data_IF_339714012483
#
_entry.id   IF_339714012483
#
_cell.length_a   1.000
_cell.length_b   1.000
_cell.length_c   1.000
_cell.angle_alpha   90.00
_cell.angle_beta   90.00
_cell.angle_gamma   90.00
#
_symmetry.space_group_name_H-M   'P 1'
#
loop_
_entity.id
_entity.type
_entity.pdbx_description
1 polymer ?
#
# COMPACT_ATOMS: atom_id res chain seq x y z
N UNK A 1 20.70 0.46 0.28
CA UNK A 1 19.75 0.28 0.72
C UNK A 1 18.35 0.64 -0.30
N UNK A 2 18.74 2.01 0.46
CA UNK A 2 17.57 3.09 -0.09
C UNK A 2 17.31 3.25 -1.25
N UNK A 3 18.16 3.42 -2.61
CA UNK A 3 17.78 2.90 -3.79
C UNK A 3 16.60 1.75 -4.14
N UNK A 4 17.60 0.72 -3.46
CA UNK A 4 16.45 -0.19 -4.11
C UNK A 4 15.52 0.02 -3.28
N UNK A 5 15.05 -0.17 -2.48
CA UNK A 5 14.08 0.31 -1.68
C UNK A 5 12.97 1.41 -2.35
N UNK A 6 13.37 2.49 -2.67
CA UNK A 6 12.67 3.15 -3.60
C UNK A 6 11.99 2.96 -4.92
N UNK A 7 12.98 1.80 -5.57
CA UNK A 7 12.51 1.19 -6.42
C UNK A 7 11.32 -0.12 -6.49
N UNK A 8 11.63 -0.99 -5.42
CA UNK A 8 10.20 -1.84 -4.73
C UNK A 8 9.33 -1.37 -4.31
N UNK A 9 9.46 0.20 -3.78
CA UNK A 9 8.18 0.91 -3.04
C UNK A 9 7.28 1.55 -4.07
N UNK A 10 8.34 2.13 -5.33
CA UNK A 10 7.39 2.88 -6.19
C UNK A 10 6.48 1.50 -6.90
N UNK A 11 7.38 0.55 -7.34
CA UNK A 11 6.43 -0.63 -7.85
C UNK A 11 5.03 -0.91 -6.84
N UNK A 12 5.53 -1.19 -6.19
CA UNK A 12 4.20 -1.78 -5.02
C UNK A 12 3.41 -0.59 -5.16
N UNK A 13 3.52 0.51 -4.99
CA UNK A 13 2.71 1.58 -5.00
C UNK A 13 1.77 1.70 -6.27
N UNK A 14 2.39 1.61 -7.29
CA UNK A 14 2.13 1.39 -8.99
C UNK A 14 1.13 0.60 -8.76
N UNK A 15 1.10 -0.82 -8.15
CA UNK A 15 -0.04 -1.70 -8.23
C UNK A 15 -0.76 -2.05 -7.02
N UNK A 16 -0.42 -0.86 -6.18
CA UNK A 16 -1.52 -0.94 -5.04
C UNK A 16 -2.25 -0.12 -5.68
N UNK A 17 -2.42 1.23 -6.33
CA UNK A 17 -3.19 2.32 -6.70
C UNK A 17 -3.81 1.57 -8.45
N UNK A 18 -3.58 0.34 -8.95
CA UNK A 18 -3.89 0.26 -9.98
C UNK A 18 -4.82 -1.33 -9.45
N UNK A 19 -4.93 -1.39 -8.03
CA UNK A 19 -5.39 -2.97 -7.74
C UNK A 19 -6.97 -2.11 -7.44
N UNK A 20 -7.98 -3.33 -7.56
CA UNK A 20 -9.25 -2.97 -7.05
C UNK A 20 -9.27 -3.17 -5.53
N UNK A 21 -8.63 -4.01 -5.20
CA UNK A 21 -8.73 -4.46 -3.67
C UNK A 21 -8.28 -3.05 -3.24
N UNK A 22 -7.44 -2.54 -3.31
CA UNK A 22 -6.60 -1.18 -2.68
C UNK A 22 -7.79 -0.95 -2.27
N UNK A 23 -7.61 -0.09 -0.56
CA UNK A 23 -8.77 0.21 0.09
C UNK A 23 -8.66 1.53 -0.42
N UNK A 24 -7.68 2.27 -0.53
CA UNK A 24 -7.85 3.63 -1.17
C UNK A 24 -8.39 3.92 -2.45
N UNK A 25 -8.20 2.92 -2.86
CA UNK A 25 -8.51 2.97 -4.40
C UNK A 25 -10.19 2.88 -4.69
N UNK A 26 -10.39 1.64 -3.83
CA UNK A 26 -12.05 1.71 -3.39
C UNK A 26 -12.59 3.03 -2.67
N UNK A 27 -11.96 3.30 -1.55
CA UNK A 27 -12.65 4.30 -1.29
C UNK A 27 -12.88 6.07 -1.77
N UNK A 28 -11.26 6.47 -2.69
CA UNK A 28 -11.66 7.30 -3.59
C UNK A 28 -12.59 6.96 -4.84
N UNK A 29 -13.00 5.95 -5.24
CA UNK A 29 -14.25 5.34 -6.21
C UNK A 29 -15.71 5.70 -5.26
N UNK A 30 -15.67 5.03 -4.42
CA UNK A 30 -16.84 5.51 -3.57
C UNK A 30 -17.23 6.61 -3.24
N UNK A 31 -16.19 7.44 -2.25
CA UNK A 31 -16.45 9.00 -2.13
C UNK A 31 -17.36 9.40 -3.35
N UNK A 32 -16.80 9.53 -4.52
CA UNK A 32 -16.64 10.29 -5.64
C UNK A 32 -18.22 9.77 -6.48
N UNK A 33 -18.69 8.71 -5.87
CA UNK A 33 -19.76 7.54 -6.29
C UNK A 33 -19.22 7.14 -8.02
N UNK A 34 -18.43 6.80 -8.14
CA UNK A 34 -17.31 6.29 -9.38
C UNK A 34 -17.68 5.03 -9.20
N UNK A 35 -17.84 4.11 -10.26
CA UNK A 35 -17.75 2.86 -10.54
C UNK A 35 -16.04 2.64 -10.54
N UNK A 36 -15.82 1.36 -9.85
CA UNK A 36 -14.06 1.34 -9.69
C UNK A 36 -13.06 0.95 -10.86
N UNK A 37 -14.26 0.47 -11.85
CA UNK A 37 -13.54 -0.09 -13.15
C UNK A 37 -13.47 1.62 -13.62
N UNK A 38 -14.23 2.32 -13.78
CA UNK A 38 -13.94 3.70 -14.82
C UNK A 38 -13.29 4.59 -14.16
N UNK A 39 -12.89 4.17 -12.22
CA UNK A 39 -11.82 4.51 -11.36
C UNK A 39 -10.57 4.83 -12.07
N UNK A 40 -9.97 3.49 -12.00
CA UNK A 40 -8.39 2.82 -12.26
C UNK A 40 -8.43 3.22 -13.97
N UNK A 41 -9.59 3.16 -15.19
CA UNK A 41 -9.59 3.70 -16.48
C UNK A 41 -9.20 5.01 -16.38
N UNK A 42 -9.07 5.85 -15.26
CA UNK A 42 -9.17 7.31 -15.12
C UNK A 42 -8.24 7.27 -14.73
N UNK A 43 -7.41 6.56 -13.92
CA UNK A 43 -5.83 6.58 -13.16
C UNK A 43 -4.82 6.21 -14.22
N UNK A 44 -5.15 5.41 -15.03
CA UNK A 44 -4.43 4.91 -16.20
C UNK A 44 -3.46 6.32 -16.93
N UNK A 45 -4.17 6.88 -17.20
CA UNK A 45 -4.13 8.19 -17.65
C UNK A 45 -2.93 9.45 -16.92
N UNK A 46 -2.86 9.40 -15.64
CA UNK A 46 -1.13 9.74 -14.98
C UNK A 46 -0.70 8.65 -14.63
N UNK A 47 -1.27 7.43 -14.05
CA UNK A 47 -0.14 6.43 -13.48
C UNK A 47 0.56 5.49 -14.48
N UNK A 48 0.21 5.14 -15.66
CA UNK A 48 1.11 4.65 -16.65
C UNK A 48 2.04 5.54 -17.20
N UNK A 49 1.78 6.40 -17.83
CA UNK A 49 3.26 7.35 -18.05
C UNK A 49 3.93 7.45 -17.04
N UNK A 50 3.80 8.19 -15.84
CA UNK A 50 4.42 8.37 -15.03
C UNK A 50 5.18 6.89 -14.40
N UNK A 51 4.81 5.68 -14.47
CA UNK A 51 5.57 4.43 -14.49
C UNK A 51 6.75 4.25 -15.39
N UNK A 52 6.11 4.44 -16.89
CA UNK A 52 7.14 4.51 -17.70
C UNK A 52 8.15 5.24 -17.87
N UNK A 53 7.67 6.44 -16.87
CA UNK A 53 9.17 7.29 -17.03
C UNK A 53 10.13 6.88 -15.88
N UNK A 54 9.08 6.56 -14.78
CA UNK A 54 9.49 5.76 -13.39
C UNK A 54 10.58 4.64 -13.87
N UNK A 55 10.15 3.58 -14.61
CA UNK A 55 10.86 2.25 -15.28
C UNK A 55 12.34 2.57 -15.96
N UNK A 56 12.38 3.65 -17.07
CA UNK A 56 13.19 4.31 -17.75
C UNK A 56 14.45 4.50 -16.78
N UNK A 57 14.20 5.96 -15.30
CA UNK A 57 14.73 6.04 -14.73
C UNK A 57 15.55 5.34 -13.79
N UNK A 58 14.70 4.24 -13.50
CA UNK A 58 15.40 3.03 -12.67
C UNK A 58 16.42 2.12 -13.19
N UNK A 59 16.11 1.91 -14.83
CA UNK A 59 16.56 0.85 -15.48
C UNK A 59 17.94 1.88 -16.01
N UNK A 60 17.95 3.24 -15.88
CA UNK A 60 19.10 3.66 -16.71
C UNK A 60 19.83 4.37 -15.17
N UNK A 61 19.30 4.21 -13.73
CA UNK A 61 20.35 3.94 -12.89
C UNK A 61 20.79 2.62 -12.14
N UNK A 62 20.00 1.13 -12.69
CA UNK A 62 20.50 0.26 -12.79
C UNK A 62 21.89 -0.42 -13.35
N UNK A 63 21.78 0.26 -14.44
CA UNK A 63 23.20 0.12 -15.66
C UNK A 63 24.37 0.45 -14.59
N UNK A 64 24.22 1.72 -14.19
CA UNK A 64 25.41 2.39 -13.28
C UNK A 64 25.62 1.67 -12.33
N UNK A 65 24.81 0.96 -11.61
CA UNK A 65 25.22 -0.08 -10.52
C UNK A 65 25.93 -1.31 -11.04
N UNK A 66 27.11 -1.56 -10.78
CA UNK A 66 28.36 -2.16 -10.80
C UNK A 66 28.21 -3.27 -9.23
N UNK A 67 27.18 -3.75 -8.95
CA UNK A 67 27.35 -4.82 -7.38
C UNK A 67 27.91 -5.82 -7.79
N UNK A 68 28.85 -6.26 -7.10
CA UNK A 68 29.05 -7.75 -7.35
C UNK A 68 28.28 -8.66 -6.40
N UNK A 69 27.26 -9.53 -7.70
CA UNK A 69 26.68 -10.27 -6.83
C UNK A 69 27.17 -11.49 -6.09
N UNK A 70 26.96 -11.65 -4.45
CA UNK A 70 27.42 -12.68 -4.58
C UNK A 70 26.64 -13.85 -4.36
N UNK A 71 26.96 -14.59 -5.71
CA UNK A 71 26.36 -15.85 -6.10
C UNK A 71 26.33 -16.90 -5.08
N UNK A 72 27.34 -17.12 -4.52
CA UNK A 72 27.43 -18.26 -3.33
C UNK A 72 26.83 -18.13 -2.21
N UNK A 73 26.54 -16.91 -1.88
CA UNK A 73 26.00 -16.09 -0.76
C UNK A 73 23.80 -16.75 -1.25
N UNK A 74 24.10 -16.18 -2.30
CA UNK A 74 22.47 -16.69 -2.74
C UNK A 74 22.16 -17.65 -3.19
N UNK A 75 23.59 -18.87 -3.64
CA UNK A 75 23.42 -20.37 -3.75
C UNK A 75 23.08 -20.96 -2.45
N UNK A 76 24.09 -20.39 -1.57
CA UNK A 76 23.46 -21.00 -0.05
C UNK A 76 22.18 -20.73 0.53
N UNK A 77 21.74 -19.61 0.10
CA UNK A 77 20.20 -19.08 0.88
C UNK A 77 19.15 -20.09 0.22
N UNK A 78 19.35 -20.24 -1.60
CA UNK A 78 18.81 -20.99 -2.17
C UNK A 78 18.35 -22.42 -1.27
N UNK A 79 19.49 -23.24 -1.03
CA UNK A 79 19.45 -24.43 -0.85
C UNK A 79 19.10 -24.77 0.71
N UNK A 80 19.33 -23.45 1.11
CA UNK A 80 18.74 -23.41 3.07
C UNK A 80 17.29 -23.34 3.02
N UNK A 81 16.88 -22.51 2.09
CA UNK A 81 15.00 -22.05 1.49
C UNK A 81 14.16 -23.41 1.13
N UNK A 82 15.05 -23.97 0.12
CA UNK A 82 14.70 -25.64 -0.12
C UNK A 82 14.49 -26.66 0.85
N UNK A 83 15.35 -26.72 2.08
CA UNK A 83 14.95 -27.72 3.02
C UNK A 83 13.77 -27.20 4.27
N UNK A 84 13.29 -25.84 3.88
CA UNK A 84 12.52 -25.15 5.11
C UNK A 84 11.22 -25.45 4.47
N UNK A 85 11.27 -25.39 2.61
CA UNK A 85 9.52 -25.08 2.27
C UNK A 85 10.23 -25.68 0.93
N UNK A 86 8.32 -27.06 0.90
CA UNK A 86 8.11 -27.84 -0.41
C UNK A 86 7.75 -26.73 -1.25
N UNK A 87 8.37 -26.51 -2.14
CA UNK A 87 7.91 -25.58 -3.43
C UNK A 87 6.77 -26.15 -4.36
N UNK A 88 5.99 -26.77 -4.12
CA UNK A 88 4.97 -27.66 -4.59
C UNK A 88 4.12 -26.79 -5.51
N UNK A 89 2.71 -27.68 -6.42
CA UNK A 89 1.74 -26.41 -6.69
C UNK A 89 0.62 -26.49 -5.72
N UNK A 90 0.52 -26.71 -4.41
CA UNK A 90 -0.20 -26.31 -3.22
C UNK A 90 0.37 -25.69 -2.84
N UNK A 91 1.11 -24.83 -2.75
CA UNK A 91 2.14 -23.28 -2.30
C UNK A 91 0.73 -22.13 -3.07
N UNK A 92 0.84 -22.54 -4.12
CA UNK A 92 0.20 -21.71 -5.35
C UNK A 92 -1.41 -20.95 -4.90
N UNK A 93 -2.17 -22.57 -3.81
CA UNK A 93 -3.47 -22.00 -4.03
C UNK A 93 -4.35 -21.24 -3.31
N UNK A 94 -3.59 -20.52 -1.87
CA UNK A 94 -3.73 -19.04 -1.45
C UNK A 94 -3.89 -17.76 -2.22
N UNK A 95 -3.08 -17.96 -2.80
CA UNK A 95 -2.98 -16.48 -4.00
C UNK A 95 -4.23 -17.31 -4.98
N UNK A 96 -3.82 -18.48 -5.39
CA UNK A 96 -5.10 -18.38 -6.62
C UNK A 96 -6.62 -17.81 -6.14
N UNK A 97 -6.61 -18.57 -4.72
CA UNK A 97 -8.03 -18.17 -4.04
C UNK A 97 -7.96 -16.55 -4.17
N UNK A 98 -7.35 -16.22 -3.42
CA UNK A 98 -7.46 -14.64 -3.49
C UNK A 98 -7.42 -14.11 -5.17
N UNK A 99 -6.98 -14.36 -6.02
CA UNK A 99 -7.71 -14.18 -7.57
C UNK A 99 -9.02 -14.29 -8.08
N UNK A 100 -9.10 -15.23 -7.03
CA UNK A 100 -10.30 -16.14 -7.91
C UNK A 100 -11.34 -15.34 -6.90
N UNK A 101 -11.25 -14.72 -5.82
CA UNK A 101 -12.44 -14.20 -5.39
C UNK A 101 -12.27 -12.85 -6.01
N UNK A 102 -11.43 -11.89 -6.30
CA UNK A 102 -11.15 -11.01 -7.15
C UNK A 102 -12.05 -10.85 -8.08
N UNK A 103 -12.07 -11.81 -8.84
CA UNK A 103 -12.78 -12.33 -9.89
C UNK A 103 -14.16 -12.26 -9.85
N UNK A 104 -14.45 -12.63 -8.92
CA UNK A 104 -16.20 -12.94 -8.48
C UNK A 104 -16.20 -11.65 -7.24
N UNK A 105 -15.36 -10.63 -7.73
CA UNK A 105 -16.05 -9.84 -6.53
C UNK A 105 -16.07 -9.45 -5.72
N UNK A 106 -16.11 -10.56 -4.79
CA UNK A 106 -15.90 -10.90 -3.14
C UNK A 106 -15.29 -9.54 -2.55
N UNK A 107 -15.76 -9.25 -1.18
CA UNK A 107 -14.91 -8.00 -0.99
C UNK A 107 -13.86 -8.34 -0.42
N UNK A 108 -12.51 -7.12 0.03
CA UNK A 108 -11.67 -7.85 0.36
C UNK A 108 -11.12 -8.38 0.97
N UNK A 109 -11.92 -8.06 2.71
CA UNK A 109 -11.35 -8.26 4.04
C UNK A 109 -11.96 -9.80 3.91
N UNK A 110 -12.89 -10.33 3.46
CA UNK A 110 -13.27 -12.32 3.35
C UNK A 110 -12.42 -12.73 2.34
N UNK A 111 -11.68 -11.88 1.31
CA UNK A 111 -11.20 -12.90 0.39
C UNK A 111 -9.76 -13.21 1.20
N UNK A 112 -8.87 -11.85 1.76
CA UNK A 112 -7.54 -12.57 2.59
C UNK A 112 -8.24 -13.39 3.74
N UNK A 113 -9.41 -13.54 4.39
CA UNK A 113 -9.64 -14.73 5.61
C UNK A 113 -9.39 -16.02 4.95
N UNK A 114 -10.12 -16.29 3.73
CA UNK A 114 -10.45 -17.02 3.08
C UNK A 114 -9.24 -17.70 2.36
N UNK A 115 -8.31 -16.10 1.68
CA UNK A 115 -6.90 -17.42 1.60
C UNK A 115 -5.97 -17.57 2.68
N UNK A 116 -5.91 -17.19 3.90
CA UNK A 116 -4.91 -17.12 4.88
C UNK A 116 -5.49 -18.48 5.38
N UNK A 117 -7.06 -18.57 5.73
CA UNK A 117 -7.13 -20.19 5.97
C UNK A 117 -6.67 -21.24 5.21
N UNK A 118 -6.88 -21.13 4.00
CA UNK A 118 -6.13 -21.90 3.08
C UNK A 118 -5.21 -22.12 3.39
N UNK A 119 -4.11 -21.12 3.63
CA UNK A 119 -2.45 -21.24 3.59
C UNK A 119 -2.20 -21.71 5.16
N UNK A 120 -2.99 -21.99 5.85
CA UNK A 120 -3.09 -22.64 7.40
C UNK A 120 -3.40 -23.96 6.75
N UNK A 121 -4.20 -24.57 6.14
CA UNK A 121 -4.51 -25.85 5.86
C UNK A 121 -3.19 -26.15 4.82
N UNK A 122 -2.58 -25.55 4.07
CA UNK A 122 -2.12 -26.09 3.28
C UNK A 122 -0.46 -26.20 4.00
N UNK A 123 0.05 -25.61 4.68
CA UNK A 123 0.59 -25.58 5.62
C UNK A 123 0.89 -26.79 6.76
N UNK A 124 -0.05 -27.16 7.13
CA UNK A 124 -0.48 -28.22 8.19
C UNK A 124 -0.20 -29.42 7.06
N UNK A 125 -0.84 -29.37 5.79
CA UNK A 125 -0.50 -30.85 5.21
C UNK A 125 0.54 -31.22 4.59
N UNK A 126 1.32 -29.73 4.15
CA UNK A 126 1.95 -30.16 2.64
C UNK A 126 3.46 -29.98 3.91
N UNK A 127 3.83 -29.01 4.33
CA UNK A 127 4.61 -28.37 5.16
C UNK A 127 4.68 -29.20 6.45
N UNK A 128 3.91 -30.02 7.13
CA UNK A 128 3.55 -30.12 8.31
C UNK A 128 3.50 -29.94 9.76
N UNK A 129 3.23 -28.24 9.20
CA UNK A 129 3.20 -27.54 10.77
C UNK A 129 2.08 -27.99 11.65
N UNK A 130 2.95 -27.63 12.81
CA UNK A 130 1.34 -27.43 13.82
C UNK A 130 0.56 -26.58 13.54
N UNK A 131 -0.81 -26.74 13.32
CA UNK A 131 -1.91 -25.65 13.03
C UNK A 131 -2.41 -24.35 14.36
N UNK A 132 -1.94 -25.27 15.58
CA UNK A 132 -1.79 -23.77 16.34
C UNK A 132 -0.02 -22.76 16.54
N UNK A 133 0.53 -23.27 15.75
CA UNK A 133 1.35 -22.51 15.54
C UNK A 133 1.49 -21.34 14.25
N UNK A 134 0.66 -22.18 13.17
CA UNK A 134 0.07 -21.53 11.83
C UNK A 134 -0.34 -20.22 12.50
N UNK A 135 -2.30 -20.53 13.29
CA UNK A 135 -2.57 -19.51 13.99
C UNK A 135 -1.83 -18.35 15.17
N UNK A 136 -0.92 -18.77 15.51
CA UNK A 136 0.32 -18.03 16.28
C UNK A 136 0.47 -17.24 15.05
N UNK A 137 1.63 -18.00 14.25
CA UNK A 137 2.16 -16.54 13.18
C UNK A 137 0.82 -15.82 12.62
N UNK A 138 -0.15 -15.80 12.57
CA UNK A 138 -0.88 -14.95 12.06
C UNK A 138 -1.16 -13.79 12.83
N UNK A 139 -1.26 -13.57 14.25
CA UNK A 139 -0.86 -13.02 15.46
C UNK A 139 0.34 -12.19 15.15
N UNK A 140 1.13 -12.92 15.60
CA UNK A 140 2.73 -13.00 16.43
C UNK A 140 3.88 -12.18 15.26
N UNK A 141 3.60 -13.34 13.62
CA UNK A 141 4.44 -13.16 12.94
C UNK A 141 5.04 -15.17 13.03
N UNK A 142 5.61 -15.31 11.64
CA UNK A 142 6.19 -16.54 11.83
C UNK A 142 7.64 -16.21 12.23
N UNK A 143 8.22 -17.48 13.37
CA UNK A 143 8.86 -17.31 13.59
C UNK A 143 9.60 -18.24 13.61
N UNK A 144 11.44 -18.47 13.08
CA UNK A 144 12.03 -19.96 12.78
C UNK A 144 11.88 -20.72 14.62
N UNK A 145 11.85 -20.51 15.41
CA UNK A 145 10.89 -21.09 16.45
C UNK A 145 10.18 -22.14 16.13
N UNK A 146 8.87 -21.73 15.19
CA UNK A 146 7.80 -22.62 14.73
C UNK A 146 8.71 -23.67 13.64
N UNK A 147 9.82 -23.85 13.27
CA UNK A 147 10.26 -24.57 12.48
C UNK A 147 11.20 -25.80 13.54
N UNK A 148 11.11 -27.14 12.87
CA UNK A 148 11.54 -28.22 13.35
C UNK A 148 13.55 -28.03 13.05
N UNK A 149 13.74 -27.50 12.29
CA UNK A 149 15.22 -26.98 12.54
C UNK A 149 16.02 -26.28 13.37
N UNK A 150 17.15 -26.05 13.93
CA UNK A 150 17.87 -25.91 15.07
C UNK A 150 18.77 -24.75 14.60
N UNK A 151 19.23 -24.73 13.14
CA UNK A 151 20.18 -23.67 12.71
C UNK A 151 20.02 -23.17 11.52
N UNK A 152 19.37 -21.64 11.25
CA UNK A 152 18.88 -21.19 10.17
C UNK A 152 19.54 -19.94 10.24
N UNK A 153 20.53 -19.05 8.95
CA UNK A 153 21.49 -18.46 8.67
C UNK A 153 20.56 -17.44 9.22
N UNK A 154 21.17 -16.28 9.43
CA UNK A 154 20.34 -14.92 9.11
C UNK A 154 19.74 -14.01 8.56
N UNK A 155 19.94 -14.21 7.13
CA UNK A 155 19.53 -13.86 6.16
C UNK A 155 18.25 -15.14 5.87
N UNK A 156 18.33 -15.83 6.00
CA UNK A 156 17.47 -16.89 5.72
C UNK A 156 15.96 -16.49 7.20
N UNK A 157 16.96 -15.48 8.24
CA UNK A 157 15.41 -15.85 8.96
C UNK A 157 14.53 -14.15 8.89
N UNK A 158 15.80 -13.46 8.25
CA UNK A 158 15.25 -11.92 7.30
C UNK A 158 14.07 -12.50 6.31
N UNK A 159 14.01 -13.44 5.86
CA UNK A 159 13.21 -13.58 4.63
C UNK A 159 12.09 -14.51 5.23
N UNK A 160 12.19 -15.43 5.92
CA UNK A 160 10.93 -16.54 6.87
C UNK A 160 9.91 -15.87 7.95
N UNK A 161 11.24 -14.99 8.78
CA UNK A 161 10.39 -14.33 10.06
C UNK A 161 9.66 -13.08 9.43
N UNK A 162 8.27 -13.11 8.66
CA UNK A 162 7.43 -12.30 8.42
C UNK A 162 6.41 -11.94 10.07
N UNK A 163 5.94 -10.72 10.05
CA UNK A 163 5.15 -10.40 11.27
C UNK A 163 3.84 -10.70 10.60
N UNK A 164 2.66 -10.59 11.99
CA UNK A 164 1.45 -11.02 11.83
C UNK A 164 0.87 -9.79 12.07
N UNK A 165 -0.46 -9.99 12.97
CA UNK A 165 -1.66 -8.52 13.14
C UNK A 165 -0.80 -7.87 14.21
N UNK A 166 -0.26 -8.14 14.77
CA UNK A 166 0.82 -7.39 15.89
C UNK A 166 1.99 -6.72 15.84
N UNK A 167 2.71 -6.85 14.34
CA UNK A 167 3.58 -5.67 13.66
C UNK A 167 2.96 -4.70 13.25
N UNK A 168 1.33 -4.82 12.97
CA UNK A 168 0.45 -3.97 12.86
C UNK A 168 -0.33 -2.91 13.28
N UNK A 169 0.40 -2.91 14.62
CA UNK A 169 -0.48 -2.64 15.89
C UNK A 169 -0.16 -0.78 15.99
N UNK A 170 1.51 -0.40 15.85
CA UNK A 170 1.68 0.97 15.68
C UNK A 170 0.63 1.67 14.49
N UNK A 171 0.72 1.28 13.24
CA UNK A 171 -0.10 1.32 12.04
C UNK A 171 -1.91 1.69 12.66
N UNK A 172 -2.15 0.16 13.00
CA UNK A 172 -3.53 0.44 13.64
C UNK A 172 -3.75 2.11 14.51
N UNK A 173 -2.61 1.94 15.39
CA UNK A 173 -2.98 3.43 16.66
C UNK A 173 -2.96 4.86 15.93
N UNK A 174 -1.87 5.00 15.05
CA UNK A 174 -1.65 5.76 14.02
C UNK A 174 -3.14 6.17 13.08
N UNK A 175 -3.38 5.22 12.79
CA UNK A 175 -4.69 5.35 11.92
C UNK A 175 -5.94 5.38 12.75
N UNK A 176 -6.23 5.03 14.02
CA UNK A 176 -7.24 5.72 14.67
C UNK A 176 -7.08 7.30 15.83
N UNK A 177 -5.71 7.70 15.97
CA UNK A 177 -5.42 8.83 16.53
C UNK A 177 -5.48 9.93 14.85
N UNK A 178 -5.07 9.66 13.91
CA UNK A 178 -5.46 10.18 12.79
C UNK A 178 -6.93 10.20 12.95
N UNK A 179 -7.81 9.36 12.22
CA UNK A 179 -9.30 9.65 12.31
C UNK A 179 -9.95 10.37 13.34
N UNK A 180 -9.28 9.61 14.60
CA UNK A 180 -9.78 11.05 15.59
C UNK A 180 -9.75 12.81 16.13
N UNK A 181 -8.47 13.08 15.12
CA UNK A 181 -8.17 14.32 14.95
C UNK A 181 -8.81 14.55 13.46
N UNK A 182 -8.55 13.82 12.43
CA UNK A 182 -9.09 14.78 11.37
C UNK A 182 -11.09 14.88 11.98
N UNK A 183 -11.46 14.43 12.53
CA UNK A 183 -13.13 14.38 12.67
C UNK A 183 -13.03 15.63 13.92
N UNK A 184 -12.11 15.67 14.81
CA UNK A 184 -12.08 17.05 15.49
C UNK A 184 -12.17 18.12 14.76
N UNK A 185 -11.24 17.99 13.64
CA UNK A 185 -11.02 19.25 12.71
C UNK A 185 -12.05 19.51 12.06
N UNK A 186 -12.47 18.44 11.54
CA UNK A 186 -14.47 18.75 10.89
C UNK A 186 -14.81 19.20 11.88
N UNK A 187 -15.59 18.74 12.54
CA UNK A 187 -16.49 19.25 13.97
C UNK A 187 -16.13 20.76 14.14
N UNK A 188 -14.83 20.83 14.33
CA UNK A 188 -14.11 22.42 14.61
C UNK A 188 -14.67 23.53 13.66
N UNK A 189 -14.67 23.19 12.68
CA UNK A 189 -15.40 23.71 11.38
C UNK A 189 -14.09 24.47 10.26
N UNK A 190 -12.56 23.82 10.74
CA UNK A 190 -11.39 23.83 10.04
C UNK A 190 -11.62 23.80 8.61
N UNK A 191 -12.67 22.98 8.26
CA UNK A 191 -12.30 22.04 7.23
C UNK A 191 -13.12 23.35 6.12
N UNK A 192 -14.16 23.39 6.75
CA UNK A 192 -15.19 24.68 5.98
C UNK A 192 -14.53 25.87 5.60
N UNK A 193 -13.87 26.44 6.49
CA UNK A 193 -13.15 27.92 6.08
C UNK A 193 -12.02 27.68 5.28
N UNK A 194 -11.39 26.11 5.06
CA UNK A 194 -10.59 25.69 4.58
C UNK A 194 -10.40 26.28 3.37
N UNK A 195 -12.00 25.25 2.63
CA UNK A 195 -12.93 25.13 1.97
C UNK A 195 -13.55 26.32 1.31
N UNK A 196 -14.16 27.43 1.72
CA UNK A 196 -14.15 28.70 1.32
C UNK A 196 -13.02 29.51 1.10
N UNK A 197 -11.87 29.27 1.49
CA UNK A 197 -10.91 30.07 1.10
C UNK A 197 -10.36 29.71 0.10
N UNK A 198 -10.19 28.19 -0.03
CA UNK A 198 -10.12 27.59 -1.43
C UNK A 198 -11.13 27.58 -2.46
N UNK A 199 -12.18 27.66 -2.02
CA UNK A 199 -13.07 27.84 -3.39
C UNK A 199 -13.44 29.50 -4.15
N UNK A 200 -13.11 30.44 -3.19
CA UNK A 200 -12.53 32.10 -3.62
C UNK A 200 -11.55 31.78 -4.70
N UNK A 201 -10.37 30.92 -4.72
CA UNK A 201 -9.04 30.88 -5.50
C UNK A 201 -9.50 30.24 -6.66
N UNK A 202 -10.63 29.19 -6.88
CA UNK A 202 -11.00 28.61 -8.19
C UNK A 202 -11.82 29.45 -9.63
N UNK A 203 -10.99 29.98 -10.34
CA UNK A 203 -11.06 30.68 -11.61
C UNK A 203 -11.27 29.82 -12.73
N UNK A 204 -10.87 28.48 -12.54
CA UNK A 204 -10.49 27.37 -14.04
C UNK A 204 -10.78 26.32 -13.62
N UNK A 205 -10.64 25.30 -14.28
CA UNK A 205 -10.83 23.69 -14.21
C UNK A 205 -9.15 22.93 -13.55
N UNK A 206 -8.19 24.15 -14.38
CA UNK A 206 -7.05 23.63 -13.96
C UNK A 206 -6.72 24.13 -12.65
N UNK A 207 -6.91 25.47 -12.37
CA UNK A 207 -6.93 26.31 -10.69
C UNK A 207 -7.63 24.97 -9.76
N UNK A 208 -8.70 24.39 -9.93
CA UNK A 208 -9.62 23.64 -9.02
C UNK A 208 -8.65 22.30 -8.86
N UNK A 209 -8.13 21.95 -10.02
CA UNK A 209 -7.57 20.26 -9.69
C UNK A 209 -6.10 20.81 -8.82
N UNK A 210 -5.53 21.87 -9.52
CA UNK A 210 -4.00 21.97 -8.65
C UNK A 210 -4.21 22.19 -7.27
N UNK A 211 -5.51 22.83 -6.79
CA UNK A 211 -5.91 23.38 -5.18
C UNK A 211 -6.33 22.12 -4.86
N UNK A 212 -7.30 21.11 -5.50
CA UNK A 212 -7.50 19.58 -4.87
C UNK A 212 -6.34 18.92 -4.74
N UNK A 213 -5.47 18.89 -5.65
CA UNK A 213 -3.81 18.43 -5.32
C UNK A 213 -3.14 19.17 -3.97
N UNK A 214 -3.05 20.03 -4.12
CA UNK A 214 -2.25 20.51 -2.68
C UNK A 214 -3.08 20.63 -1.63
N UNK A 215 -4.39 20.74 -1.32
CA UNK A 215 -5.31 20.13 -0.43
C UNK A 215 -4.86 19.32 0.15
N UNK A 216 -4.93 18.15 -0.71
CA UNK A 216 -5.18 17.00 -0.33
C UNK A 216 -3.47 16.19 0.03
N UNK A 217 -2.66 16.93 -0.50
CA UNK A 217 -1.41 16.72 0.29
C UNK A 217 -1.02 17.11 1.54
N UNK A 218 -1.48 18.28 1.54
CA UNK A 218 -1.20 19.14 2.37
C UNK A 218 -1.91 18.73 3.92
N UNK A 219 -2.82 18.20 3.76
CA UNK A 219 -3.90 17.44 4.84
C UNK A 219 -3.30 15.73 5.04
N UNK A 220 -2.86 15.50 3.71
CA UNK A 220 -1.92 13.73 3.83
C UNK A 220 -1.03 14.19 4.82
N UNK A 221 -0.67 14.91 4.64
CA UNK A 221 1.33 15.53 5.40
C UNK A 221 0.73 15.41 6.90
N UNK A 222 -0.23 16.44 7.16
CA UNK A 222 -0.66 16.44 8.63
C UNK A 222 -1.46 14.91 9.50
N UNK A 223 -2.22 14.52 8.34
CA UNK A 223 -3.14 13.58 9.21
C UNK A 223 -2.32 12.16 9.07
N UNK A 224 -0.73 11.75 8.59
CA UNK A 224 -0.16 10.78 8.19
C UNK A 224 -1.21 9.61 7.93
N UNK A 225 -2.57 9.82 6.90
CA UNK A 225 -3.53 8.68 6.63
C UNK A 225 -4.27 9.30 5.44
N UNK A 226 -3.72 8.69 4.42
CA UNK A 226 -4.95 8.92 3.04
C UNK A 226 -6.32 8.87 3.19
N UNK A 227 -6.62 7.73 3.99
CA UNK A 227 -8.58 6.99 3.59
C UNK A 227 -9.32 8.69 4.34
N UNK A 228 -8.82 9.18 5.38
CA UNK A 228 -9.72 10.43 5.75
C UNK A 228 -8.89 11.47 4.62
N UNK A 229 -8.29 11.49 4.50
CA UNK A 229 -8.20 12.83 3.40
C UNK A 229 -8.85 12.67 1.88
N UNK A 230 -8.92 11.20 1.40
CA UNK A 230 -9.87 11.15 0.22
C UNK A 230 -11.37 11.21 0.68
N UNK A 231 -11.91 10.60 2.03
CA UNK A 231 -13.03 11.31 2.35
C UNK A 231 -13.19 12.84 2.78
N UNK A 232 -12.73 13.58 3.31
CA UNK A 232 -12.65 14.66 3.54
C UNK A 232 -12.55 15.59 2.35
N UNK A 233 -11.81 15.72 1.37
CA UNK A 233 -11.54 16.58 0.43
C UNK A 233 -12.36 15.98 -1.15
N UNK A 234 -12.80 14.95 -0.94
CA UNK A 234 -13.72 14.15 -1.69
C UNK A 234 -14.72 14.47 -1.45
N UNK A 235 -15.39 14.42 -0.08
CA UNK A 235 -17.19 15.49 -0.33
C UNK A 235 -16.92 16.95 -0.53
N UNK A 236 -15.66 17.65 -0.48
CA UNK A 236 -15.59 18.63 0.26
C UNK A 236 -15.78 19.70 -1.78
N UNK A 237 -14.64 19.10 -2.33
CA UNK A 237 -14.31 19.28 -3.52
C UNK A 237 -15.69 18.78 -4.67
N UNK A 238 -16.44 17.91 -4.19
CA UNK A 238 -17.20 17.22 -4.99
C UNK A 238 -18.76 18.26 -5.86
N UNK A 239 -19.25 18.78 -5.33
CA UNK A 239 -20.17 20.10 -5.39
C UNK A 239 -19.26 20.59 -6.53
N UNK A 240 -18.48 21.37 -6.39
CA UNK A 240 -17.42 22.20 -7.15
C UNK A 240 -16.79 21.46 -8.47
N UNK A 241 -16.34 20.37 -8.74
CA UNK A 241 -16.48 19.50 -9.66
C UNK A 241 -17.42 19.50 -10.43
N UNK A 242 -18.81 19.35 -9.81
CA UNK A 242 -19.85 19.18 -10.58
C UNK A 242 -20.72 20.36 -11.37
N UNK A 243 -20.56 21.59 -10.41
CA UNK A 243 -20.90 22.91 -10.80
C UNK A 243 -19.68 23.60 -12.10
N UNK A 244 -18.85 22.80 -12.26
CA UNK A 244 -18.01 23.25 -13.39
C UNK A 244 -17.68 22.03 -14.49
N UNK A 245 -18.59 21.81 -14.66
CA UNK A 245 -18.98 20.10 -15.30
C UNK A 245 -17.69 19.10 -15.55
N UNK A 246 -16.86 19.10 -14.71
CA UNK A 246 -15.75 18.27 -14.75
C UNK A 246 -16.09 16.95 -14.10
N UNK A 247 -15.25 15.88 -14.89
CA UNK A 247 -15.77 14.59 -14.38
C UNK A 247 -15.47 14.24 -12.69
N UNK A 248 -16.41 12.73 -12.62
CA UNK A 248 -16.21 12.68 -11.01
C UNK A 248 -14.79 11.75 -10.92
N UNK A 249 -14.69 11.37 -12.23
CA UNK A 249 -13.73 10.34 -12.43
C UNK A 249 -11.96 11.34 -12.67
N UNK A 250 -12.51 12.44 -12.78
CA UNK A 250 -11.04 13.29 -12.46
C UNK A 250 -10.85 13.81 -11.26
N UNK A 251 -12.00 14.23 -10.11
CA UNK A 251 -12.02 14.28 -9.24
C UNK A 251 -11.64 12.83 -8.34
N UNK A 252 -11.41 11.55 -8.56
CA UNK A 252 -11.78 10.67 -8.29
C UNK A 252 -9.71 10.40 -8.15
N UNK A 253 -9.65 10.66 -9.27
CA UNK A 253 -8.19 9.95 -9.75
C UNK A 253 -7.29 11.01 -9.15
N UNK A 254 -7.74 12.17 -9.30
CA UNK A 254 -7.16 13.86 -8.29
C UNK A 254 -6.91 13.32 -6.85
N UNK A 255 -8.15 12.76 -6.04
CA UNK A 255 -7.70 12.43 -4.68
C UNK A 255 -6.68 11.34 -4.44
N UNK A 256 -6.67 10.12 -5.18
CA UNK A 256 -6.19 8.95 -5.15
C UNK A 256 -4.55 9.22 -5.45
N UNK A 257 -3.93 10.21 -7.06
CA UNK A 257 -3.01 10.87 -7.51
C UNK A 257 -2.32 11.49 -5.98
N UNK A 258 -3.21 12.73 -5.00
CA UNK A 258 -2.58 13.15 -4.03
C UNK A 258 -2.30 12.80 -2.71
N UNK A 259 -3.08 11.66 -2.36
CA UNK A 259 -3.12 11.26 -1.21
C UNK A 259 -2.64 10.22 -1.41
N UNK A 260 -2.74 8.88 -1.85
CA UNK A 260 -1.67 7.59 -1.67
C UNK A 260 -0.60 7.74 -2.35
N UNK A 261 0.03 8.42 -3.35
CA UNK A 261 1.44 8.99 -3.85
C UNK A 261 2.34 9.43 -2.75
N UNK A 262 1.59 9.99 -2.19
CA UNK A 262 2.92 10.62 -1.27
C UNK A 262 3.15 10.27 0.35
N UNK A 263 2.23 9.25 0.60
CA UNK A 263 1.79 8.60 1.62
C UNK A 263 3.14 7.80 2.48
N UNK A 264 3.72 7.14 1.52
CA UNK A 264 5.30 6.07 1.49
C UNK A 264 6.32 7.29 1.96
N UNK A 265 6.58 9.16 1.77
CA UNK A 265 7.14 9.58 2.02
C UNK A 265 7.16 10.38 3.25
N UNK A 266 5.97 10.30 4.16
CA UNK A 266 5.22 10.42 5.63
C UNK A 266 6.32 9.86 6.53
N UNK A 267 6.92 10.19 7.22
CA UNK A 267 7.49 9.36 7.71
C UNK A 267 6.82 8.58 9.52
N UNK A 268 5.70 9.82 10.02
CA UNK A 268 4.96 9.55 10.57
C UNK A 268 3.33 8.76 9.80
N UNK A 269 3.30 8.31 9.16
CA UNK A 269 2.25 8.57 8.04
C UNK A 269 1.88 7.04 8.09
N UNK A 270 1.15 6.07 7.98
CA UNK A 270 0.92 4.61 7.94
C UNK A 270 1.38 4.00 6.82
N UNK A 271 1.76 3.90 5.48
CA UNK A 271 2.37 4.05 4.66
C UNK A 271 4.33 3.91 4.59
N UNK A 272 4.62 5.14 5.52
CA UNK A 272 5.81 5.38 5.54
C UNK A 272 6.08 4.62 6.78
N UNK A 273 5.70 4.19 7.76
CA UNK A 273 5.88 3.55 8.91
C UNK A 273 6.17 2.28 8.64
N UNK A 274 5.28 1.38 7.82
CA UNK A 274 4.89 0.34 6.77
C UNK A 274 5.86 -0.24 6.14
N UNK A 275 6.46 1.27 4.89
CA UNK A 275 7.81 0.55 3.62
C UNK A 275 9.20 0.90 4.51
N UNK A 276 9.10 1.96 5.52
CA UNK A 276 10.23 1.69 6.45
C UNK A 276 11.03 -0.09 7.30
N UNK A 277 9.61 -0.57 7.99
CA UNK A 277 9.99 -1.52 8.20
C UNK A 277 10.06 -2.76 7.96
N UNK A 278 9.15 -2.99 6.43
CA UNK A 278 9.31 -4.00 5.59
C UNK A 278 10.41 -4.15 4.86
N UNK A 279 11.68 -3.03 4.15
CA UNK A 279 12.63 -3.66 3.86
C UNK A 279 14.14 -3.07 5.09
N UNK A 280 13.78 -2.51 6.17
CA UNK A 280 14.10 -2.10 7.21
C UNK A 280 15.40 -0.83 6.59
N UNK A 281 14.69 0.05 5.90
CA UNK A 281 15.09 1.02 5.82
C UNK A 281 14.65 1.83 5.96
N UNK A 282 15.20 3.15 6.51
CA UNK A 282 14.78 4.49 7.07
C UNK A 282 13.85 5.33 5.49
N UNK A 283 13.40 6.13 5.71
CA UNK A 283 12.33 6.82 5.21
C UNK A 283 13.41 8.19 4.72
N UNK A 284 14.38 8.43 4.90
CA UNK A 284 15.00 9.66 4.26
C UNK A 284 16.63 8.84 3.57
N UNK A 285 16.57 7.37 3.41
CA UNK A 285 17.14 7.00 2.88
C UNK A 285 16.63 6.41 1.41
N UNK A 286 15.19 6.49 1.52
CA UNK A 286 14.56 5.69 -0.12
C UNK A 286 13.98 7.43 -0.68
N UNK A 287 13.71 7.66 0.23
CA UNK A 287 12.86 9.66 -0.21
C UNK A 287 13.26 10.27 -1.12
N UNK A 288 15.08 10.23 -1.30
CA UNK A 288 15.49 10.87 -2.71
C UNK A 288 15.46 10.08 -3.70
N UNK A 289 14.86 8.82 -3.91
CA UNK A 289 14.72 8.27 -5.12
C UNK A 289 13.20 7.94 -5.66
#
# INVERSE_FOLDING_TARGET
>A
AGMAAGAIIAGAVFCDKMSPLSDTTNLAALVTKVNIFAHIKSMMWTTIPASIIGLAIWFIVGLQYKGDANTQQIQNLLKELTTIYNLNFWVWIPLIIIVLCLIFRISTVPSMLISSISALVIGTFDHQFNMKDGFKASFDGFNHTMLHQSHISDNAKTLIEQGGMMSMTQIIVTIFCGYAFAGIVEKAGCLDVILETIAKGVKSVRTLILITVVCSIMLVFAAGVASIVIIMVGVLMKDMFEKMNVSKSVLSRTLEDSSTMVLPLIPWGTSGIYYAHQPNVSVDQFFIW
#
